data_IF_671719565166
#
_entry.id   IF_671719565166
#
_cell.length_a   1.000
_cell.length_b   1.000
_cell.length_c   1.000
_cell.angle_alpha   90.00
_cell.angle_beta   90.00
_cell.angle_gamma   90.00
#
_symmetry.space_group_name_H-M   'P 1'
#
loop_
_entity.id
_entity.type
_entity.pdbx_description
1 polymer ?
#
# COMPACT_ATOMS: atom_id res chain seq x y z
N UNK A 1 18.32 0.49 16.05
CA UNK A 1 19.22 -0.55 17.02
C UNK A 1 19.71 -1.15 15.91
N UNK A 2 19.53 -2.02 15.03
CA UNK A 2 19.72 -2.95 14.47
C UNK A 2 20.72 -2.52 13.00
N UNK A 3 20.51 -1.12 12.43
CA UNK A 3 20.93 -0.51 11.30
C UNK A 3 22.07 0.21 11.76
N UNK A 4 22.12 0.23 13.04
CA UNK A 4 23.27 1.61 13.77
C UNK A 4 22.63 2.80 13.38
N UNK A 5 21.88 2.94 12.47
CA UNK A 5 21.53 4.43 12.00
C UNK A 5 21.01 5.74 13.38
N UNK A 6 21.37 6.52 12.91
CA UNK A 6 20.65 7.95 13.81
C UNK A 6 19.22 8.15 13.17
N UNK A 7 18.44 7.71 14.58
CA UNK A 7 16.88 7.94 14.54
C UNK A 7 16.63 9.41 14.25
N UNK A 8 16.33 10.10 13.13
CA UNK A 8 15.40 11.49 13.07
C UNK A 8 14.16 12.01 13.60
N UNK A 9 13.31 11.63 14.40
CA UNK A 9 12.31 11.77 14.55
C UNK A 9 11.89 13.80 14.45
N UNK A 10 10.82 14.11 13.61
CA UNK A 10 10.35 15.06 13.67
C UNK A 10 8.85 15.50 14.54
N UNK A 11 8.59 15.59 14.96
CA UNK A 11 7.92 15.82 16.20
C UNK A 11 6.74 16.59 15.39
N UNK A 12 6.61 17.90 14.42
CA UNK A 12 6.01 18.36 13.95
C UNK A 12 6.17 18.04 12.52
N UNK A 13 4.30 18.45 11.98
CA UNK A 13 4.37 18.17 10.45
C UNK A 13 4.22 19.81 10.09
N UNK A 14 5.02 19.89 8.98
CA UNK A 14 5.06 21.22 8.31
C UNK A 14 3.84 21.81 7.99
N UNK A 15 2.74 21.10 7.76
CA UNK A 15 1.48 21.70 7.49
C UNK A 15 0.58 20.79 8.53
N UNK A 16 -0.02 21.63 9.46
CA UNK A 16 -0.93 21.17 10.63
C UNK A 16 -2.63 20.38 9.85
N UNK A 17 -2.58 19.36 10.45
CA UNK A 17 -3.98 18.20 10.12
C UNK A 17 -4.82 18.24 11.28
N UNK A 18 -5.97 18.97 10.39
CA UNK A 18 -7.47 19.10 10.88
C UNK A 18 -7.94 17.61 10.92
N UNK A 19 -8.76 16.59 11.91
CA UNK A 19 -9.38 15.49 11.88
C UNK A 19 -10.65 15.79 12.32
N UNK A 20 -11.65 15.01 11.30
CA UNK A 20 -13.61 15.05 11.92
C UNK A 20 -13.60 14.02 11.78
N UNK A 21 -14.45 13.56 12.98
CA UNK A 21 -15.42 12.87 12.47
C UNK A 21 -17.28 12.89 12.49
N UNK A 22 -17.83 12.45 10.89
CA UNK A 22 -19.04 12.57 10.95
C UNK A 22 -19.58 11.71 10.71
N UNK A 23 -20.73 11.40 11.93
CA UNK A 23 -21.74 10.04 11.59
C UNK A 23 -22.81 10.09 10.82
N UNK A 24 -23.12 9.25 9.85
CA UNK A 24 -23.64 9.78 8.19
C UNK A 24 -24.32 8.39 7.84
N UNK A 25 -25.40 7.76 7.57
CA UNK A 25 -26.00 7.07 6.62
C UNK A 25 -25.26 7.34 5.51
N UNK A 26 -25.34 5.72 4.58
CA UNK A 26 -24.76 5.71 2.98
C UNK A 26 -25.25 6.47 1.99
N UNK A 27 -26.61 7.19 2.44
CA UNK A 27 -27.28 8.21 1.74
C UNK A 27 -26.52 9.62 2.11
N UNK A 28 -26.44 9.87 2.95
CA UNK A 28 -26.24 10.96 4.05
C UNK A 28 -24.52 11.27 3.11
N UNK A 29 -23.33 10.69 3.52
CA UNK A 29 -22.12 10.62 3.35
C UNK A 29 -21.81 11.34 1.75
N UNK A 30 -22.50 10.84 0.98
CA UNK A 30 -22.74 11.57 -0.32
C UNK A 30 -23.01 12.95 -0.72
N UNK A 31 -23.57 13.35 0.07
CA UNK A 31 -24.16 14.53 0.20
C UNK A 31 -23.54 15.57 1.31
N UNK A 32 -22.82 15.03 2.22
CA UNK A 32 -21.77 15.57 3.11
C UNK A 32 -20.63 15.95 1.98
N UNK A 33 -19.85 15.05 1.30
CA UNK A 33 -19.42 14.50 0.91
C UNK A 33 -19.19 15.92 -0.20
N UNK A 34 -20.14 16.43 -0.86
CA UNK A 34 -20.40 17.03 -2.13
C UNK A 34 -20.37 18.68 -1.57
N UNK A 35 -20.63 18.90 -0.30
CA UNK A 35 -20.59 20.20 0.69
C UNK A 35 -19.51 20.08 1.17
N UNK A 36 -18.77 18.71 1.59
CA UNK A 36 -17.56 20.06 1.88
C UNK A 36 -16.58 20.00 0.90
N UNK A 37 -16.11 19.19 -0.39
CA UNK A 37 -15.97 19.24 -1.50
C UNK A 37 -15.81 20.87 -2.16
N UNK A 38 -16.98 20.90 -2.21
CA UNK A 38 -17.63 22.74 -2.85
C UNK A 38 -16.94 23.74 -1.51
N UNK A 39 -17.17 23.51 -0.46
CA UNK A 39 -16.50 24.45 0.20
C UNK A 39 -15.20 24.43 0.60
N UNK A 40 -14.35 23.41 0.02
CA UNK A 40 -13.27 23.26 0.37
C UNK A 40 -12.29 24.15 -1.07
N UNK A 41 -12.83 23.56 -2.58
CA UNK A 41 -12.73 24.27 -3.33
C UNK A 41 -12.61 25.28 -3.77
N UNK A 42 -14.05 26.29 -3.26
CA UNK A 42 -13.97 27.65 -3.44
C UNK A 42 -13.10 28.28 -2.15
N UNK A 43 -12.52 27.83 -1.70
CA UNK A 43 -11.12 28.43 -0.99
C UNK A 43 -9.61 27.98 -1.37
N UNK A 44 -9.31 29.24 -1.16
CA UNK A 44 -7.57 28.93 -1.45
C UNK A 44 -6.11 29.54 -0.40
N UNK A 45 -5.53 28.48 -0.53
CA UNK A 45 -4.87 28.88 0.30
C UNK A 45 -3.83 29.93 0.62
N UNK A 46 -2.95 30.52 1.53
CA UNK A 46 -2.42 31.65 1.18
C UNK A 46 -1.39 32.03 -0.21
N UNK A 47 -0.92 30.53 -0.49
CA UNK A 47 0.02 30.68 -1.69
C UNK A 47 -0.66 30.45 -3.33
N UNK A 48 -2.08 30.43 -3.34
CA UNK A 48 -2.79 31.00 -3.88
C UNK A 48 -3.46 29.73 -4.86
N UNK A 49 -3.16 28.44 -4.43
CA UNK A 49 -3.55 27.08 -4.40
C UNK A 49 -5.39 27.41 -4.37
N UNK A 50 -6.06 26.23 -4.95
CA UNK A 50 -7.20 25.75 -4.72
C UNK A 50 -7.32 24.74 -4.14
N UNK A 51 -8.24 24.75 -2.67
CA UNK A 51 -8.55 23.72 -2.10
C UNK A 51 -9.21 22.48 -3.19
N UNK A 52 -8.14 21.15 -2.87
CA UNK A 52 -8.84 20.17 -3.59
C UNK A 52 -8.79 18.87 -2.55
N UNK A 53 -9.67 17.80 -3.29
CA UNK A 53 -10.39 17.09 -2.16
C UNK A 53 -10.13 15.69 -3.17
N UNK A 54 -9.07 14.38 -1.70
CA UNK A 54 -9.10 12.90 -2.33
C UNK A 54 -10.42 12.65 -0.91
N UNK A 55 -11.26 11.72 -2.10
CA UNK A 55 -12.14 11.14 -1.13
C UNK A 55 -11.32 9.54 -1.49
N UNK A 56 -11.34 8.65 -0.49
CA UNK A 56 -11.32 7.70 -0.25
C UNK A 56 -12.99 6.81 0.09
N UNK A 57 -12.68 5.40 -1.18
CA UNK A 57 -13.80 4.39 -1.15
C UNK A 57 -13.65 2.99 -0.79
N UNK A 58 -14.29 1.97 -0.66
CA UNK A 58 -14.44 0.39 -0.73
C UNK A 58 -14.33 -0.26 -1.80
N UNK A 59 -14.78 0.82 -2.57
CA UNK A 59 -14.95 -0.09 -4.27
C UNK A 59 -14.73 0.79 -5.40
N UNK A 60 -14.59 0.37 -6.62
CA UNK A 60 -14.32 1.00 -8.47
C UNK A 60 -15.47 1.66 -8.59
N UNK A 61 -16.65 0.47 -8.28
CA UNK A 61 -18.10 1.19 -8.81
C UNK A 61 -18.60 2.33 -7.77
N UNK A 62 -18.37 2.33 -6.59
CA UNK A 62 -18.23 3.51 -5.53
C UNK A 62 -17.90 4.77 -5.68
N UNK A 63 -16.11 4.94 -6.35
CA UNK A 63 -15.57 5.69 -6.97
C UNK A 63 -16.62 6.73 -8.26
N UNK A 64 -16.93 5.85 -9.25
CA UNK A 64 -17.76 6.25 -10.12
C UNK A 64 -19.42 7.15 -9.43
N UNK A 65 -19.40 6.25 -8.65
CA UNK A 65 -21.48 6.69 -7.92
C UNK A 65 -20.77 8.06 -7.53
N UNK A 66 -19.89 7.98 -6.38
CA UNK A 66 -19.23 9.52 -5.58
C UNK A 66 -19.45 10.32 -6.71
N UNK A 67 -18.52 10.44 -7.91
CA UNK A 67 -17.85 11.01 -8.97
C UNK A 67 -18.89 11.52 -9.51
N UNK A 68 -19.91 11.07 -9.94
CA UNK A 68 -21.07 11.53 -10.52
C UNK A 68 -21.77 12.28 -9.48
N UNK A 69 -22.24 12.26 -8.38
CA UNK A 69 -23.09 12.90 -7.20
C UNK A 69 -22.16 14.25 -6.97
N UNK A 70 -20.94 14.80 -6.90
CA UNK A 70 -20.47 15.74 -7.25
C UNK A 70 -20.63 17.02 -8.07
N UNK A 71 -21.19 17.78 -7.04
CA UNK A 71 -21.83 19.12 -8.20
C UNK A 71 -20.33 19.82 -9.07
N UNK A 72 -19.31 19.78 -8.44
CA UNK A 72 -18.10 20.22 -9.45
C UNK A 72 -17.27 19.16 -9.78
N UNK A 73 -16.47 19.32 -11.07
CA UNK A 73 -15.92 18.24 -11.53
C UNK A 73 -14.74 17.50 -10.88
N UNK A 74 -15.15 16.60 -11.11
CA UNK A 74 -14.26 15.02 -10.20
C UNK A 74 -14.17 14.16 -11.12
N UNK A 75 -13.05 13.53 -10.93
CA UNK A 75 -12.95 12.24 -11.74
C UNK A 75 -12.51 10.82 -10.89
N UNK A 76 -13.32 9.81 -11.03
CA UNK A 76 -12.40 8.38 -10.83
C UNK A 76 -11.23 7.59 -10.89
N UNK A 77 -10.45 7.22 -9.87
CA UNK A 77 -9.59 6.96 -10.22
C UNK A 77 -9.12 5.24 -9.39
N UNK A 78 -8.82 4.82 -10.18
CA UNK A 78 -8.72 3.20 -9.98
C UNK A 78 -8.07 2.55 -10.41
N UNK A 79 -7.24 1.52 -10.22
CA UNK A 79 -6.32 0.69 -10.91
C UNK A 79 -6.82 -0.53 -12.50
N UNK A 80 -8.10 -0.28 -12.05
CA UNK A 80 -8.93 -0.75 -13.46
C UNK A 80 -9.35 0.21 -14.38
N UNK A 81 -8.89 1.63 -14.49
CA UNK A 81 -8.86 3.00 -15.50
C UNK A 81 -7.55 1.95 -16.41
N UNK A 82 -7.77 2.21 -17.56
CA UNK A 82 -6.23 2.82 -18.33
C UNK A 82 -5.47 3.98 -18.43
N UNK A 83 -3.88 3.61 -18.67
CA UNK A 83 -3.18 4.17 -18.45
C UNK A 83 -3.44 5.73 -19.18
N UNK A 84 -4.17 5.81 -19.64
CA UNK A 84 -4.28 7.02 -20.75
C UNK A 84 -5.01 7.74 -19.78
N UNK A 85 -6.37 7.36 -19.11
CA UNK A 85 -7.10 7.82 -18.80
C UNK A 85 -6.69 7.87 -17.01
N UNK A 86 -5.94 7.59 -16.65
CA UNK A 86 -5.29 7.86 -15.38
C UNK A 86 -4.24 9.18 -15.69
N UNK A 87 -3.71 9.25 -16.37
CA UNK A 87 -2.46 10.61 -16.89
C UNK A 87 -3.42 11.53 -16.97
N UNK A 88 -4.79 11.36 -17.88
CA UNK A 88 -5.53 12.48 -18.31
C UNK A 88 -5.65 12.75 -16.75
N UNK A 89 -6.50 11.99 -15.71
CA UNK A 89 -7.06 12.49 -14.01
C UNK A 89 -5.84 13.49 -13.27
N UNK A 90 -4.95 12.33 -13.60
CA UNK A 90 -3.85 13.11 -12.68
C UNK A 90 -3.31 15.20 -13.18
N UNK A 91 -3.43 14.70 -14.53
CA UNK A 91 -2.63 16.71 -15.15
C UNK A 91 -4.12 17.21 -15.02
N UNK A 92 -5.12 17.05 -15.02
CA UNK A 92 -6.27 18.08 -14.64
C UNK A 92 -6.36 18.06 -13.40
N UNK A 93 -6.23 17.29 -12.42
CA UNK A 93 -5.85 17.45 -11.07
C UNK A 93 -4.86 18.39 -10.46
N UNK A 94 -3.64 18.12 -10.86
CA UNK A 94 -2.39 19.12 -10.84
C UNK A 94 -2.75 20.76 -11.36
N UNK A 95 -3.56 20.29 -12.34
CA UNK A 95 -3.85 22.09 -13.53
C UNK A 95 -5.21 22.36 -12.36
N UNK A 96 -5.45 22.08 -11.17
CA UNK A 96 -6.95 22.90 -10.79
C UNK A 96 -7.87 22.62 -11.52
N UNK A 97 -8.27 21.73 -12.43
CA UNK A 97 -9.66 21.78 -13.22
C UNK A 97 -10.52 20.70 -12.09
N UNK A 98 -9.86 20.02 -11.45
CA UNK A 98 -10.94 19.04 -10.83
C UNK A 98 -10.83 19.37 -9.45
N UNK A 99 -11.95 19.34 -9.19
CA UNK A 99 -12.11 19.35 -6.90
C UNK A 99 -11.64 18.45 -6.51
N UNK A 100 -11.86 17.29 -7.11
CA UNK A 100 -11.83 16.15 -6.14
C UNK A 100 -11.46 15.31 -7.12
N UNK A 101 -10.50 13.89 -6.51
CA UNK A 101 -10.81 12.92 -7.03
C UNK A 101 -11.26 11.57 -6.13
N UNK A 102 -11.83 10.73 -6.78
CA UNK A 102 -12.84 9.57 -5.92
C UNK A 102 -11.80 8.00 -6.14
N UNK A 103 -11.31 7.49 -5.00
CA UNK A 103 -10.16 6.27 -5.46
C UNK A 103 -10.64 5.51 -4.00
N UNK A 104 -9.61 4.01 -4.57
CA UNK A 104 -9.94 3.48 -3.60
C UNK A 104 -8.14 2.78 -2.82
N UNK A 105 -8.40 2.19 -2.23
CA UNK A 105 -6.54 2.68 -1.44
C UNK A 105 -5.35 2.34 -2.43
N UNK A 106 -5.87 1.65 -4.18
CA UNK A 106 -4.79 1.82 -4.94
C UNK A 106 -4.27 3.22 -4.86
N UNK A 107 -4.59 4.17 -4.61
CA UNK A 107 -3.64 5.77 -4.10
C UNK A 107 -2.82 5.47 -3.13
N UNK A 108 -2.85 4.92 -2.57
CA UNK A 108 -1.72 4.62 -1.55
C UNK A 108 -0.13 4.85 -1.83
N UNK A 109 -0.11 4.16 -3.01
CA UNK A 109 1.23 4.22 -3.49
C UNK A 109 1.13 5.02 -5.27
N UNK A 110 2.47 5.87 -5.03
CA UNK A 110 3.09 6.38 -6.13
C UNK A 110 2.92 7.27 -7.02
N UNK A 111 1.11 7.66 -6.64
CA UNK A 111 0.80 9.29 -7.16
C UNK A 111 0.55 10.24 -6.63
N UNK A 112 1.43 11.70 -7.37
CA UNK A 112 1.29 12.86 -5.92
C UNK A 112 0.23 13.76 -6.76
N UNK A 113 -1.30 13.36 -5.43
CA UNK A 113 -2.25 14.15 -5.85
C UNK A 113 -1.95 15.70 -4.48
N UNK A 114 -1.57 16.62 -4.97
CA UNK A 114 -1.73 17.75 -3.75
C UNK A 114 -2.54 18.17 -3.42
N UNK A 115 -3.71 17.31 -2.63
CA UNK A 115 -4.86 17.89 -1.48
C UNK A 115 -4.84 18.77 -0.58
N UNK A 116 -5.65 19.18 -0.43
CA UNK A 116 -5.73 20.65 0.94
C UNK A 116 -6.74 18.82 1.80
N UNK A 117 -7.46 18.54 1.63
CA UNK A 117 -8.54 17.90 2.46
C UNK A 117 -8.45 16.32 1.77
N UNK A 118 -8.66 15.47 2.73
CA UNK A 118 -8.86 13.66 2.28
C UNK A 118 -10.20 13.48 3.02
N UNK A 119 -11.53 12.70 2.16
CA UNK A 119 -12.85 12.31 2.65
C UNK A 119 -12.24 10.80 2.75
N UNK A 120 -12.71 10.44 3.84
CA UNK A 120 -12.81 8.66 3.66
C UNK A 120 -14.38 8.54 3.65
N UNK A 121 -15.08 7.80 2.83
CA UNK A 121 -16.28 7.83 2.14
C UNK A 121 -17.04 6.25 3.71
N UNK A 122 -15.88 5.91 2.70
CA UNK A 122 -15.39 4.61 4.12
C UNK A 122 -14.26 3.93 4.54
N UNK A 123 -14.31 3.48 5.62
CA UNK A 123 -13.31 2.99 6.44
C UNK A 123 -12.54 1.00 6.10
N UNK A 124 -13.61 0.71 5.02
CA UNK A 124 -13.22 -0.71 4.59
C UNK A 124 -12.84 -0.44 3.26
N UNK A 125 -11.45 -1.50 3.05
CA UNK A 125 -11.41 -1.76 1.63
C UNK A 125 -11.40 -2.84 1.11
N UNK A 126 -12.26 -3.41 0.61
CA UNK A 126 -12.51 -4.47 -0.10
C UNK A 126 -13.47 -5.40 1.01
N UNK A 127 -12.91 -6.34 1.84
CA UNK A 127 -13.25 -7.29 3.34
C UNK A 127 -13.00 -6.57 4.12
N UNK A 128 -11.99 -6.16 4.17
CA UNK A 128 -10.91 -5.94 4.97
C UNK A 128 -11.17 -4.40 5.74
N UNK A 129 -11.19 -4.11 7.04
CA UNK A 129 -10.92 -2.37 7.83
C UNK A 129 -9.78 -2.22 7.52
N UNK A 130 -9.57 -0.66 6.91
CA UNK A 130 -7.96 -0.24 7.12
C UNK A 130 -7.46 -0.49 8.22
N UNK A 131 -5.87 -0.78 8.28
CA UNK A 131 -5.16 -0.38 8.91
C UNK A 131 -4.60 0.69 9.95
N UNK A 132 -4.21 0.65 10.62
CA UNK A 132 -3.77 2.38 11.42
C UNK A 132 -2.47 3.15 10.33
N UNK A 133 -1.75 1.78 9.55
CA UNK A 133 -0.76 2.43 8.51
C UNK A 133 -1.27 2.62 7.35
N UNK A 134 -1.95 2.34 6.62
CA UNK A 134 -2.95 2.71 5.49
C UNK A 134 -3.48 3.97 6.10
N UNK A 135 -3.99 3.99 6.68
CA UNK A 135 -4.91 5.24 7.40
C UNK A 135 -4.26 6.02 7.46
N UNK A 136 -2.33 5.93 7.64
CA UNK A 136 -1.48 7.09 8.49
C UNK A 136 -1.54 7.61 7.17
N UNK A 137 -1.13 6.79 5.91
CA UNK A 137 -0.12 7.24 4.63
C UNK A 137 -1.40 7.62 3.94
N UNK A 138 -2.52 7.70 3.85
CA UNK A 138 -3.63 8.19 3.10
C UNK A 138 -4.16 9.37 3.94
N UNK A 139 -4.22 9.63 4.91
CA UNK A 139 -4.26 11.25 5.50
C UNK A 139 -3.06 12.01 5.00
N UNK A 140 -1.73 10.99 5.35
CA UNK A 140 -0.80 12.15 5.10
C UNK A 140 -0.91 12.75 3.43
N UNK A 141 -1.71 12.28 2.68
CA UNK A 141 -2.07 12.86 1.19
C UNK A 141 -2.68 14.95 1.51
N UNK A 142 -3.21 14.70 2.92
CA UNK A 142 -3.85 16.30 3.29
C UNK A 142 -3.12 16.98 3.70
N UNK A 143 -2.63 18.06 2.85
CA UNK A 143 -1.57 19.18 3.21
C UNK A 143 -0.41 19.33 2.49
N UNK A 144 -0.38 19.71 1.57
CA UNK A 144 1.35 19.73 1.19
C UNK A 144 2.11 20.85 1.23
N UNK A 145 3.30 20.80 2.06
CA UNK A 145 4.05 22.40 2.55
C UNK A 145 4.12 23.36 1.11
N UNK A 146 4.13 23.07 0.72
CA UNK A 146 4.35 23.64 -1.07
C UNK A 146 2.88 24.52 -1.26
N UNK A 147 1.99 23.58 -1.51
CA UNK A 147 0.56 23.90 -1.56
C UNK A 147 -0.57 24.56 -0.56
N UNK A 148 -0.54 24.20 0.64
CA UNK A 148 -1.24 24.12 1.71
C UNK A 148 -1.01 25.02 2.59
N UNK A 149 -1.57 25.36 3.69
CA UNK A 149 -1.62 26.05 5.02
C UNK A 149 -2.01 25.07 6.59
N UNK A 150 -2.73 24.08 5.91
CA UNK A 150 -3.06 23.25 6.12
C UNK A 150 -4.02 21.95 5.57
N UNK A 151 -3.86 20.43 6.53
CA UNK A 151 -4.63 19.73 5.94
C UNK A 151 -5.69 19.60 6.54
N UNK A 152 -7.27 18.90 5.72
CA UNK A 152 -8.06 18.31 6.36
C UNK A 152 -8.53 17.16 6.50
N UNK A 153 -9.23 16.16 7.61
CA UNK A 153 -9.20 14.81 7.56
C UNK A 153 -10.52 14.89 8.07
N UNK A 154 -11.57 14.22 6.78
CA UNK A 154 -12.82 13.76 7.51
C UNK A 154 -13.05 12.36 7.42
N UNK A 155 -13.83 11.78 8.54
CA UNK A 155 -14.22 10.29 8.55
C UNK A 155 -15.55 10.35 8.49
N UNK A 156 -15.71 9.59 7.23
CA UNK A 156 -17.23 9.75 7.31
C UNK A 156 -17.96 8.19 7.42
N UNK A 157 -18.80 8.45 8.99
CA UNK A 157 -18.78 6.94 9.39
C UNK A 157 -20.24 6.53 10.04
N UNK A 158 -20.86 5.40 9.47
CA UNK A 158 -21.67 4.72 9.30
C UNK A 158 -21.45 4.04 11.04
N UNK A 159 -22.40 4.42 12.01
CA UNK A 159 -22.90 3.95 13.12
C UNK A 159 -23.67 2.66 12.82
N UNK A 160 -22.75 1.69 13.79
CA UNK A 160 -22.73 0.19 13.53
C UNK A 160 -22.52 -0.31 12.30
N UNK A 161 -21.97 0.08 11.01
CA UNK A 161 -22.06 -0.13 9.94
C UNK A 161 -21.20 -1.51 9.89
N UNK A 162 -21.44 -2.61 9.46
CA UNK A 162 -20.48 -3.53 8.87
C UNK A 162 -20.58 -4.27 7.29
N UNK A 163 -19.49 -3.88 6.49
CA UNK A 163 -19.97 -4.49 4.79
C UNK A 163 -19.63 -5.61 4.34
N UNK A 164 -18.98 -6.19 5.25
CA UNK A 164 -19.06 -7.83 5.22
C UNK A 164 -18.78 -9.09 6.19
N UNK A 165 -19.31 -10.37 6.03
CA UNK A 165 -20.08 -11.09 7.29
C UNK A 165 -18.56 -11.69 8.16
N UNK A 166 -17.26 -11.42 7.43
CA UNK A 166 -15.84 -11.96 8.03
C UNK A 166 -15.45 -10.69 8.90
N UNK A 167 -15.97 -9.02 9.28
CA UNK A 167 -16.17 -8.45 9.96
C UNK A 167 -16.22 -8.23 10.95
N UNK A 168 -15.20 -8.51 12.41
CA UNK A 168 -15.92 -8.36 13.90
C UNK A 168 -15.64 -7.44 14.20
N UNK A 169 -15.72 -6.41 13.68
CA UNK A 169 -16.14 -5.07 14.48
C UNK A 169 -16.69 -3.79 13.59
N UNK A 170 -17.11 -2.99 13.78
CA UNK A 170 -17.87 -1.90 13.11
C UNK A 170 -17.34 -0.64 12.82
N UNK A 171 -17.72 0.11 11.95
CA UNK A 171 -17.15 1.28 11.59
C UNK A 171 -16.84 2.44 12.20
N UNK A 172 -17.86 2.29 13.13
CA UNK A 172 -17.45 3.79 14.42
C UNK A 172 -16.15 3.36 15.38
N UNK A 173 -16.49 1.58 15.80
CA UNK A 173 -15.41 0.95 16.25
C UNK A 173 -14.07 1.69 15.75
N UNK A 174 -14.07 1.16 14.60
CA UNK A 174 -12.36 1.12 13.66
C UNK A 174 -12.31 2.82 13.48
N UNK A 175 -13.09 3.79 13.52
CA UNK A 175 -12.62 4.88 13.45
C UNK A 175 -12.26 5.76 14.62
N UNK A 176 -12.43 4.83 16.08
CA UNK A 176 -11.79 5.28 17.34
C UNK A 176 -10.99 4.96 17.13
N UNK A 177 -10.43 2.97 16.80
CA UNK A 177 -8.76 3.11 16.40
C UNK A 177 -7.84 3.86 16.11
N UNK A 178 -8.43 3.90 14.85
CA UNK A 178 -7.54 4.77 13.61
C UNK A 178 -7.38 5.97 13.95
N UNK A 179 -8.32 6.81 14.86
CA UNK A 179 -7.99 7.95 15.42
C UNK A 179 -6.71 8.03 16.62
N UNK A 180 -7.33 7.01 17.75
CA UNK A 180 -6.08 6.76 18.59
C UNK A 180 -4.65 6.46 17.51
N UNK A 181 -4.34 6.25 16.97
CA UNK A 181 -3.27 5.92 15.57
C UNK A 181 -1.88 5.67 16.51
N UNK A 182 -2.27 4.27 17.23
CA UNK A 182 -1.34 3.55 18.07
C UNK A 182 -1.23 2.64 16.80
N UNK A 183 0.16 2.68 16.45
CA UNK A 183 0.71 1.89 15.39
C UNK A 183 0.94 0.90 15.98
N UNK A 184 0.79 -0.75 15.14
CA UNK A 184 1.05 -2.10 15.44
C UNK A 184 2.86 -2.01 15.23
N UNK A 185 3.40 -2.98 15.95
CA UNK A 185 4.87 -3.18 15.91
C UNK A 185 5.11 -3.76 14.66
N UNK A 186 5.54 -3.56 13.84
CA UNK A 186 6.15 -4.51 12.59
C UNK A 186 6.83 -5.58 12.79
N UNK A 187 5.61 -6.45 12.40
CA UNK A 187 6.20 -7.93 12.76
C UNK A 187 6.72 -8.31 11.16
N UNK A 188 8.14 -8.39 10.88
CA UNK A 188 8.46 -8.86 9.67
C UNK A 188 8.35 -10.82 9.50
N UNK A 189 7.10 -11.61 9.23
CA UNK A 189 7.27 -12.96 9.13
C UNK A 189 8.08 -13.43 8.05
N UNK A 190 9.07 -14.39 7.99
CA UNK A 190 9.92 -15.09 7.04
C UNK A 190 8.90 -16.44 6.81
N UNK A 191 8.41 -16.59 5.74
CA UNK A 191 8.13 -17.96 5.28
C UNK A 191 8.98 -18.65 4.86
N UNK A 192 9.01 -20.20 4.39
CA UNK A 192 10.12 -20.62 3.89
C UNK A 192 10.69 -20.06 2.14
N UNK A 193 10.33 -19.43 1.51
CA UNK A 193 10.65 -18.77 0.42
C UNK A 193 11.42 -17.98 0.84
N UNK A 194 11.08 -16.46 1.49
CA UNK A 194 10.89 -15.16 1.65
C UNK A 194 12.47 -15.30 2.46
N UNK A 195 12.10 -16.89 3.27
CA UNK A 195 13.64 -16.91 4.17
C UNK A 195 14.88 -17.57 3.33
N UNK A 196 14.38 -18.36 2.25
CA UNK A 196 15.74 -18.88 1.24
C UNK A 196 16.24 -17.92 0.55
N UNK A 197 15.64 -16.80 0.14
CA UNK A 197 15.74 -15.82 -0.96
C UNK A 197 16.66 -14.80 -0.20
N UNK A 198 16.35 -14.16 0.87
CA UNK A 198 17.02 -13.66 1.95
C UNK A 198 18.30 -14.51 2.51
N UNK A 199 18.38 -15.35 2.63
CA UNK A 199 19.35 -16.29 2.76
C UNK A 199 20.53 -15.99 1.96
N UNK A 200 20.15 -16.75 0.49
CA UNK A 200 21.10 -16.99 -0.52
C UNK A 200 21.25 -15.35 -0.82
N UNK A 201 20.39 -14.20 -1.09
CA UNK A 201 21.13 -12.77 -1.01
C UNK A 201 22.31 -12.79 -0.40
N UNK A 202 22.25 -13.02 1.31
CA UNK A 202 23.00 -12.46 2.21
C UNK A 202 24.39 -13.37 2.29
N UNK A 203 24.14 -15.02 1.52
CA UNK A 203 25.36 -15.49 1.45
C UNK A 203 25.91 -14.98 -0.10
N UNK A 204 25.44 -15.04 -1.11
CA UNK A 204 26.11 -14.32 -2.28
C UNK A 204 27.15 -12.90 -1.92
N UNK A 205 26.30 -12.38 -0.91
CA UNK A 205 26.94 -10.64 -0.46
C UNK A 205 28.19 -11.01 0.25
N UNK A 206 27.88 -11.99 1.50
CA UNK A 206 28.73 -12.11 2.60
C UNK A 206 29.39 -13.06 2.82
N UNK A 207 29.26 -14.40 2.37
CA UNK A 207 29.33 -15.85 2.60
C UNK A 207 29.48 -16.35 3.81
N UNK A 208 30.42 -16.39 4.79
CA UNK A 208 30.40 -17.37 6.08
C UNK A 208 29.62 -16.16 6.96
N UNK A 209 29.47 -15.10 6.64
CA UNK A 209 28.70 -13.54 7.41
C UNK A 209 27.27 -13.46 7.16
N UNK A 210 26.96 -14.35 6.57
CA UNK A 210 25.57 -14.30 6.22
C UNK A 210 24.37 -14.73 6.96
N UNK A 211 24.66 -15.78 7.94
CA UNK A 211 23.72 -15.99 9.04
C UNK A 211 23.98 -14.68 10.16
N UNK A 212 25.22 -13.61 10.49
CA UNK A 212 25.16 -12.42 11.35
C UNK A 212 24.52 -11.66 10.74
N UNK A 213 24.24 -11.09 9.09
CA UNK A 213 23.27 -10.81 8.65
C UNK A 213 21.86 -10.86 8.85
N UNK A 214 21.45 -12.42 8.38
CA UNK A 214 19.91 -12.65 9.18
C UNK A 214 19.76 -12.11 10.09
N UNK A 215 20.70 -12.76 11.33
CA UNK A 215 20.45 -12.18 12.42
C UNK A 215 20.22 -10.90 12.70
N UNK A 216 20.45 -9.87 11.94
CA UNK A 216 20.21 -8.38 11.87
C UNK A 216 19.49 -7.90 11.05
N UNK A 217 18.42 -8.90 10.12
CA UNK A 217 17.12 -8.16 9.99
C UNK A 217 16.07 -8.14 11.13
N UNK A 218 14.94 -7.75 10.42
CA UNK A 218 13.63 -7.29 11.15
C UNK A 218 13.33 -8.38 11.05
N UNK A 219 12.59 -8.68 12.42
CA UNK A 219 12.02 -10.41 12.29
C UNK A 219 13.32 -11.78 12.49
N UNK A 220 12.36 -13.10 12.53
CA UNK A 220 13.17 -13.85 13.02
C UNK A 220 13.18 -14.40 11.36
N UNK A 221 14.94 -14.74 10.76
CA UNK A 221 14.77 -15.41 9.76
C UNK A 221 14.95 -17.13 10.03
N UNK A 222 14.68 -17.89 9.35
CA UNK A 222 14.74 -19.00 9.98
C UNK A 222 15.97 -19.76 8.95
N UNK A 223 17.18 -18.87 9.37
CA UNK A 223 18.17 -19.55 8.50
C UNK A 223 18.95 -21.05 8.17
N UNK A 224 19.22 -21.50 9.40
CA UNK A 224 19.37 -23.15 9.43
C UNK A 224 18.48 -24.15 8.48
N UNK A 225 16.89 -23.48 8.46
CA UNK A 225 16.15 -24.39 7.27
C UNK A 225 16.38 -24.12 5.66
N UNK A 226 16.26 -22.27 5.95
CA UNK A 226 16.99 -22.00 4.48
C UNK A 226 17.82 -22.17 4.19
N UNK A 227 19.30 -22.60 4.81
CA UNK A 227 20.92 -23.21 4.03
C UNK A 227 20.48 -24.55 4.03
N UNK A 228 19.92 -25.41 4.39
CA UNK A 228 19.48 -26.54 4.41
C UNK A 228 18.72 -26.83 2.90
N UNK A 229 17.73 -25.98 2.82
CA UNK A 229 17.08 -26.00 1.46
C UNK A 229 18.06 -25.46 0.29
N UNK A 230 18.99 -24.22 0.49
CA UNK A 230 19.94 -24.00 -0.28
C UNK A 230 20.53 -24.99 -1.13
N UNK A 231 21.22 -25.75 -0.24
CA UNK A 231 22.05 -26.82 -0.42
C UNK A 231 21.97 -28.03 -1.28
N UNK A 232 20.51 -28.25 -0.56
CA UNK A 232 19.52 -29.11 -1.54
C UNK A 232 19.41 -28.80 -2.70
N UNK A 233 19.13 -27.75 -3.38
CA UNK A 233 18.88 -26.62 -4.45
C UNK A 233 20.03 -26.95 -5.27
N UNK A 234 21.18 -26.76 -4.30
CA UNK A 234 22.53 -26.81 -5.28
C UNK A 234 22.97 -25.35 -5.35
N UNK A 235 22.30 -24.52 -4.44
CA UNK A 235 22.25 -22.74 -4.98
C UNK A 235 23.57 -22.68 -4.60
N UNK A 236 24.16 -23.23 -3.15
CA UNK A 236 24.94 -23.04 -2.44
C UNK A 236 26.22 -23.94 -1.96
N UNK A 237 27.44 -23.98 -1.99
CA UNK A 237 28.21 -25.16 -1.44
C UNK A 237 29.04 -24.97 0.04
N UNK A 238 28.32 -24.75 1.20
CA UNK A 238 28.39 -24.71 2.50
C UNK A 238 27.87 -22.91 2.72
N UNK A 239 29.04 -22.46 2.45
CA UNK A 239 28.41 -20.85 2.57
C UNK A 239 29.16 -20.36 1.48
N UNK A 240 29.73 -20.90 0.59
CA UNK A 240 30.12 -20.07 -1.14
C UNK A 240 28.52 -20.19 -2.19
N UNK A 241 28.39 -19.14 -2.96
CA UNK A 241 27.31 -19.51 -3.71
C UNK A 241 27.73 -20.20 -5.08
N UNK A 242 27.11 -21.24 -5.41
CA UNK A 242 27.01 -21.84 -6.83
C UNK A 242 26.67 -21.06 -7.39
N UNK A 243 27.34 -20.82 -9.08
CA UNK A 243 26.91 -20.16 -9.95
C UNK A 243 25.35 -20.41 -10.32
N UNK A 244 24.79 -21.38 -10.04
CA UNK A 244 23.45 -20.74 -10.49
C UNK A 244 23.04 -20.66 -8.98
N UNK A 245 23.17 -20.70 -8.01
CA UNK A 245 23.23 -19.27 -6.54
C UNK A 245 22.95 -18.06 -7.40
N UNK A 246 24.05 -17.60 -7.75
CA UNK A 246 24.61 -16.18 -8.25
C UNK A 246 23.92 -15.84 -9.31
N UNK A 247 22.82 -16.67 -10.11
CA UNK A 247 22.13 -16.16 -11.79
C UNK A 247 21.04 -16.04 -10.62
N UNK A 248 20.53 -17.07 -9.81
CA UNK A 248 19.36 -16.60 -8.85
C UNK A 248 18.98 -15.59 -8.38
N UNK A 249 19.67 -14.87 -8.00
CA UNK A 249 20.48 -13.65 -7.12
C UNK A 249 20.18 -12.41 -7.89
N UNK A 250 21.13 -12.64 -9.13
CA UNK A 250 21.34 -11.72 -10.58
C UNK A 250 20.26 -11.34 -10.96
N UNK A 251 19.37 -12.28 -10.94
CA UNK A 251 18.32 -11.65 -12.01
C UNK A 251 16.75 -11.71 -11.03
N UNK A 252 16.69 -12.03 -9.27
CA UNK A 252 16.13 -11.65 -8.60
C UNK A 252 14.35 -12.53 -8.78
N UNK A 253 15.24 -13.72 -8.98
CA UNK A 253 14.00 -14.98 -9.05
C UNK A 253 14.05 -15.58 -7.89
N UNK A 254 12.74 -16.16 -7.43
CA UNK A 254 12.44 -16.66 -5.99
C UNK A 254 13.46 -18.29 -6.26
N UNK A 255 14.24 -18.64 -5.38
CA UNK A 255 14.71 -20.08 -5.30
C UNK A 255 14.03 -20.85 -5.46
N UNK A 256 12.89 -21.39 -4.89
CA UNK A 256 11.74 -22.41 -5.28
C UNK A 256 11.53 -22.28 -6.50
N UNK A 257 11.15 -21.70 -7.34
CA UNK A 257 11.06 -20.97 -8.56
C UNK A 257 11.94 -21.75 -9.61
N UNK A 258 13.53 -20.90 -9.04
CA UNK A 258 14.24 -21.20 -9.95
C UNK A 258 14.56 -22.73 -9.85
N UNK A 259 14.25 -23.12 -8.83
CA UNK A 259 14.87 -24.75 -8.52
C UNK A 259 13.45 -25.75 -8.99
N UNK A 260 12.11 -25.34 -9.38
CA UNK A 260 11.28 -25.60 -10.09
C UNK A 260 11.46 -25.14 -11.38
N UNK A 261 12.28 -24.72 -12.20
CA UNK A 261 12.00 -24.68 -13.82
C UNK A 261 13.56 -25.01 -13.87
N UNK A 262 14.64 -25.48 -13.32
CA UNK A 262 16.03 -26.10 -13.59
C UNK A 262 15.48 -27.78 -13.29
N UNK A 263 14.63 -28.43 -12.59
CA UNK A 263 14.25 -29.72 -12.47
C UNK A 263 13.29 -30.02 -13.51
N UNK A 264 12.17 -28.69 -13.93
CA UNK A 264 11.62 -29.06 -15.05
C UNK A 264 12.11 -29.43 -16.40
N UNK A 265 12.98 -28.53 -16.70
CA UNK A 265 14.08 -28.25 -18.03
C UNK A 265 14.51 -29.47 -17.58
N UNK A 266 15.12 -30.51 -16.63
CA UNK A 266 15.92 -31.48 -16.54
C UNK A 266 15.31 -32.61 -16.68
N UNK A 267 13.91 -32.17 -16.62
CA UNK A 267 13.20 -33.27 -17.31
C UNK A 267 12.35 -33.51 -18.36
N UNK A 268 13.11 -32.14 -19.31
CA UNK A 268 12.88 -32.14 -20.47
C UNK A 268 11.50 -31.59 -20.68
N UNK A 269 10.72 -31.34 -19.93
CA UNK A 269 9.28 -30.37 -20.00
C UNK A 269 9.26 -29.17 -20.69
N UNK A 270 7.86 -29.13 -21.76
CA UNK A 270 7.93 -28.29 -22.30
C UNK A 270 8.19 -26.95 -22.23
N UNK A 271 8.75 -25.88 -22.29
CA UNK A 271 8.86 -24.45 -21.81
C UNK A 271 7.57 -23.41 -21.95
N UNK A 272 6.08 -23.92 -22.24
CA UNK A 272 5.27 -23.17 -22.12
C UNK A 272 4.85 -24.12 -20.93
N UNK A 273 4.04 -25.45 -21.14
CA UNK A 273 3.94 -25.98 -19.38
C UNK A 273 4.66 -25.30 -18.45
N UNK A 274 6.13 -25.19 -18.14
CA UNK A 274 6.45 -24.92 -17.43
C UNK A 274 6.17 -23.42 -16.99
N UNK A 275 6.48 -22.58 -17.89
CA UNK A 275 5.34 -21.25 -17.82
C UNK A 275 3.82 -20.88 -17.05
N UNK A 276 3.23 -21.84 -17.45
CA UNK A 276 1.46 -22.14 -17.29
C UNK A 276 1.56 -22.70 -16.01
N UNK A 277 2.68 -23.93 -15.31
CA UNK A 277 2.65 -24.08 -14.02
C UNK A 277 3.06 -23.45 -12.98
N UNK A 278 4.10 -22.10 -13.44
CA UNK A 278 4.33 -21.13 -12.52
C UNK A 278 3.10 -20.08 -12.40
N UNK A 279 2.78 -19.78 -13.13
CA UNK A 279 1.29 -19.02 -12.97
C UNK A 279 0.21 -19.70 -12.06
N UNK A 280 0.09 -20.74 -12.43
CA UNK A 280 -0.60 -21.32 -11.37
C UNK A 280 -0.05 -21.65 -10.21
N UNK A 281 0.89 -21.24 -10.04
CA UNK A 281 1.09 -21.81 -8.36
C UNK A 281 1.22 -20.01 -7.77
N UNK A 282 1.25 -19.06 -8.37
CA UNK A 282 0.92 -17.93 -8.33
C UNK A 282 -0.47 -17.43 -7.78
N UNK A 283 -1.40 -17.69 -8.21
CA UNK A 283 -2.78 -17.82 -8.41
C UNK A 283 -3.22 -18.49 -6.93
N UNK A 284 -2.44 -19.68 -6.39
CA UNK A 284 -2.66 -20.56 -5.01
C UNK A 284 -2.53 -19.88 -3.90
N UNK A 285 -1.14 -18.91 -3.98
CA UNK A 285 -0.62 -17.92 -2.65
C UNK A 285 -1.59 -16.48 -2.40
#
# INVERSE_FOLDING_TARGET
EKLRATLIEYEERPVPIERHVTFADGREKAQIADKLVKREFDTKSSKGYRGQTIIFTNSRRRCHEISRKLRYDSAPYHAGLDYKRRKKVERQFGDQELSAVVTTAALAAGVDFPASQVIFDSLAMGIEWLSVQEFSQMLGRAGRPDYHDRGRVYLLVEPDGVYHGSMDRTEDEVAFTLLKGEMEDVATHYDETAAAEETLANVVVAGKKAKRLNDRMIGEVPTKHALGKLLEWNFIDGFEPTPLGRGVTRHFLAPDEAFFILDSVRKGTDPYDIVADLERRDDEE
#
